data_IF_374703744532
#
_entry.id   IF_374703744532
#
_cell.length_a   1.000
_cell.length_b   1.000
_cell.length_c   1.000
_cell.angle_alpha   90.00
_cell.angle_beta   90.00
_cell.angle_gamma   90.00
#
_symmetry.space_group_name_H-M   'P 1'
#
loop_
_entity.id
_entity.type
_entity.pdbx_description
1 polymer ?
#
# COMPACT_ATOMS: atom_id res chain seq x y z
N UNK A 1 -12.80 -8.30 -8.80
CA UNK A 1 -13.25 -8.48 -9.62
C UNK A 1 -14.46 -7.37 -9.72
N UNK A 2 -15.34 -6.71 -8.59
CA UNK A 2 -15.80 -5.56 -8.43
C UNK A 2 -16.30 -4.41 -8.90
N UNK A 3 -14.89 -3.95 -9.17
CA UNK A 3 -14.44 -2.44 -9.81
C UNK A 3 -14.71 -2.43 -11.13
N UNK A 4 -14.84 -3.77 -12.14
CA UNK A 4 -14.55 -3.95 -13.44
C UNK A 4 -15.75 -3.85 -13.64
N UNK A 5 -17.02 -4.92 -13.06
CA UNK A 5 -18.32 -4.91 -13.13
C UNK A 5 -18.98 -4.18 -12.78
N UNK A 6 -18.68 -3.59 -11.60
CA UNK A 6 -20.20 -1.85 -10.98
C UNK A 6 -19.93 -0.88 -11.36
N UNK A 7 -18.23 -0.43 -11.81
CA UNK A 7 -18.31 0.41 -12.61
C UNK A 7 -18.98 1.13 -13.40
N UNK A 8 -20.29 0.67 -14.13
CA UNK A 8 -21.14 1.10 -15.15
C UNK A 8 -22.38 1.47 -14.25
N UNK A 9 -22.67 1.27 -13.32
CA UNK A 9 -23.49 1.32 -12.56
C UNK A 9 -22.97 2.56 -11.13
N UNK A 10 -22.39 3.11 -11.29
CA UNK A 10 -21.81 4.89 -10.81
C UNK A 10 -21.65 4.18 -9.36
N UNK A 11 -20.84 3.07 -9.34
CA UNK A 11 -19.74 2.95 -8.32
C UNK A 11 -18.64 3.56 -8.77
N UNK A 12 -18.08 4.40 -7.59
CA UNK A 12 -16.67 4.78 -7.84
C UNK A 12 -15.64 4.94 -6.47
N UNK A 13 -14.59 4.93 -6.76
CA UNK A 13 -13.47 4.57 -6.17
C UNK A 13 -12.75 6.01 -5.90
N UNK A 14 -12.20 6.35 -4.28
CA UNK A 14 -11.25 7.27 -4.31
C UNK A 14 -10.11 6.23 -3.28
N UNK A 15 -9.12 6.42 -4.19
CA UNK A 15 -8.17 5.68 -3.28
C UNK A 15 -7.01 6.66 -3.04
N UNK A 16 -6.54 6.65 -1.52
CA UNK A 16 -5.49 7.66 -1.63
C UNK A 16 -4.37 7.00 -0.54
N UNK A 17 -2.98 7.04 -0.89
CA UNK A 17 -1.86 6.57 -0.35
C UNK A 17 -0.59 7.30 -0.58
N UNK A 18 0.42 6.87 0.07
CA UNK A 18 1.79 7.48 -0.18
C UNK A 18 2.44 6.15 -1.10
N UNK A 19 3.24 6.72 -2.25
CA UNK A 19 3.15 6.02 -3.19
C UNK A 19 3.93 4.44 -2.96
N UNK A 20 4.27 4.26 -2.33
CA UNK A 20 5.04 2.76 -1.89
C UNK A 20 3.63 2.39 -1.08
N UNK A 21 2.97 2.43 -1.26
CA UNK A 21 1.28 1.44 -0.02
C UNK A 21 0.68 1.47 -1.31
N UNK A 22 0.48 2.39 -3.01
CA UNK A 22 -0.08 2.39 -3.95
C UNK A 22 0.28 1.39 -4.99
N UNK A 23 1.58 1.12 -4.85
CA UNK A 23 2.51 0.00 -5.90
C UNK A 23 2.51 -1.52 -5.24
N UNK A 24 1.91 -1.36 -4.11
CA UNK A 24 1.75 -2.90 -3.50
C UNK A 24 0.82 -3.80 -4.57
N UNK A 25 1.35 -4.86 -4.67
CA UNK A 25 0.23 -5.95 -5.71
C UNK A 25 -0.87 -6.30 -5.54
N UNK A 26 -1.27 -5.55 -4.79
CA UNK A 26 -2.72 -5.84 -4.01
C UNK A 26 -3.95 -6.48 -5.28
N UNK A 27 -4.58 -6.86 -5.60
CA UNK A 27 -5.52 -8.02 -6.74
C UNK A 27 -6.65 -6.97 -6.40
N UNK A 28 -6.66 -5.95 -5.26
CA UNK A 28 -7.68 -4.70 -5.17
C UNK A 28 -7.15 -3.22 -6.33
N UNK A 29 -5.98 -3.29 -5.92
CA UNK A 29 -5.03 -1.80 -6.48
C UNK A 29 -5.00 -1.90 -7.91
N UNK A 30 -4.75 -3.58 -8.23
CA UNK A 30 -4.70 -4.09 -9.68
C UNK A 30 -5.51 -3.28 -10.60
N UNK A 31 -7.31 -3.50 -10.41
CA UNK A 31 -7.58 -2.97 -11.52
C UNK A 31 -8.66 -2.11 -11.24
N UNK A 32 -8.11 -1.48 -10.02
CA UNK A 32 -8.50 0.53 -9.99
C UNK A 32 -7.39 1.03 -10.61
N UNK A 33 -5.88 0.52 -10.55
CA UNK A 33 -4.94 1.51 -11.12
C UNK A 33 -4.85 1.27 -12.71
N UNK A 34 -5.53 0.35 -13.28
CA UNK A 34 -5.10 -0.10 -14.91
C UNK A 34 -5.43 1.12 -15.91
N UNK A 35 -6.46 1.76 -15.09
CA UNK A 35 -6.63 3.28 -16.03
C UNK A 35 -5.84 4.44 -15.94
N UNK A 36 -4.69 4.11 -15.20
CA UNK A 36 -3.81 5.22 -14.97
C UNK A 36 -4.06 6.36 -14.83
N UNK A 37 -5.31 6.80 -14.38
CA UNK A 37 -6.08 8.23 -13.88
C UNK A 37 -5.85 8.47 -12.67
N UNK A 38 -5.27 9.48 -12.07
CA UNK A 38 -5.77 10.16 -10.80
C UNK A 38 -4.68 11.63 -10.39
N UNK A 39 -4.46 11.63 -9.36
CA UNK A 39 -3.92 13.06 -8.96
C UNK A 39 -2.56 12.60 -7.73
N UNK A 40 -2.15 13.11 -8.35
CA UNK A 40 -0.60 13.48 -7.39
C UNK A 40 -0.35 14.66 -7.33
N UNK A 41 0.56 14.87 -6.14
CA UNK A 41 0.84 15.99 -5.10
C UNK A 41 2.24 16.83 -5.18
N UNK A 42 2.96 15.71 -6.08
CA UNK A 42 4.09 16.35 -6.83
C UNK A 42 4.62 15.46 -7.93
N UNK A 43 5.48 15.50 -9.06
CA UNK A 43 6.03 15.15 -9.73
C UNK A 43 6.21 13.96 -9.80
N UNK A 44 7.30 13.51 -8.44
CA UNK A 44 7.66 12.12 -8.54
C UNK A 44 6.44 11.14 -8.30
N UNK A 45 5.24 11.57 -7.72
CA UNK A 45 4.42 10.45 -7.32
C UNK A 45 3.57 10.67 -8.82
N UNK A 46 3.28 11.80 -10.06
CA UNK A 46 2.99 12.11 -11.03
C UNK A 46 3.54 10.84 -12.15
N UNK A 47 4.98 10.82 -12.13
CA UNK A 47 5.64 10.11 -13.17
C UNK A 47 5.84 8.45 -12.71
N UNK A 48 5.71 8.49 -11.44
CA UNK A 48 6.08 6.59 -10.77
C UNK A 48 4.44 6.35 -10.84
N UNK A 49 4.81 4.64 -10.39
CA UNK A 49 3.42 4.00 -10.78
C UNK A 49 2.70 3.96 -9.53
N UNK A 50 1.32 4.14 -9.58
CA UNK A 50 0.81 3.43 -10.20
C UNK A 50 0.31 4.30 -11.77
N UNK A 51 1.17 5.72 -11.82
CA UNK A 51 0.04 6.58 -12.37
C UNK A 51 0.90 6.90 -13.87
N UNK A 52 2.53 6.92 -14.12
CA UNK A 52 3.31 6.50 -15.16
C UNK A 52 2.91 7.95 -16.11
N UNK A 53 2.89 9.38 -15.45
CA UNK A 53 2.53 10.54 -16.16
C UNK A 53 3.83 10.95 -16.83
N UNK A 54 4.12 11.67 -17.91
CA UNK A 54 4.81 12.31 -18.68
C UNK A 54 4.94 13.82 -17.76
N UNK A 55 5.89 14.04 -17.13
CA UNK A 55 5.55 15.66 -16.40
C UNK A 55 7.15 16.49 -17.14
N UNK A 56 6.60 17.49 -17.87
CA UNK A 56 7.19 18.92 -17.76
C UNK A 56 8.54 18.74 -17.30
N UNK A 57 10.22 18.68 -17.43
CA UNK A 57 11.23 19.38 -16.73
C UNK A 57 10.97 20.26 -15.95
N UNK A 58 10.68 21.61 -17.12
CA UNK A 58 10.70 22.87 -15.80
C UNK A 58 9.94 23.06 -14.59
N UNK A 59 8.63 21.90 -14.50
CA UNK A 59 7.50 21.19 -13.28
C UNK A 59 7.87 20.23 -12.54
N UNK A 60 9.43 19.44 -13.00
CA UNK A 60 9.62 18.59 -12.32
C UNK A 60 10.74 18.60 -11.19
N UNK A 61 11.18 19.52 -11.48
CA UNK A 61 11.79 20.06 -10.46
C UNK A 61 11.67 21.28 -9.26
N UNK A 62 10.28 21.55 -9.48
CA UNK A 62 9.69 22.28 -8.84
C UNK A 62 8.73 22.02 -7.79
N UNK A 63 9.39 22.59 -6.45
CA UNK A 63 8.38 21.98 -5.19
C UNK A 63 7.43 22.97 -5.26
N UNK A 64 5.87 22.02 -6.04
CA UNK A 64 4.81 23.11 -5.72
C UNK A 64 4.53 23.18 -4.85
N UNK A 65 3.49 24.68 -4.63
CA UNK A 65 2.91 25.07 -3.55
C UNK A 65 2.01 24.34 -3.01
N UNK A 66 1.26 24.28 -1.31
CA UNK A 66 0.15 23.37 -0.84
C UNK A 66 -0.83 23.49 -2.06
N UNK A 67 -2.03 22.54 -1.95
CA UNK A 67 -3.15 22.56 -2.88
C UNK A 67 -2.37 22.59 -4.82
N UNK A 68 -1.65 22.21 -4.96
CA UNK A 68 -0.84 22.33 -6.30
C UNK A 68 -0.23 20.80 -6.71
N UNK A 69 -1.36 20.26 -7.82
CA UNK A 69 -0.61 19.12 -8.15
C UNK A 69 -1.04 18.44 -9.51
N UNK A 70 -0.65 17.38 -10.13
CA UNK A 70 -0.46 17.17 -11.44
C UNK A 70 -2.17 15.90 -11.32
N UNK A 71 -3.26 16.14 -12.25
CA UNK A 71 -4.38 15.40 -13.16
C UNK A 71 -3.36 14.57 -14.21
N UNK A 72 -3.21 13.18 -14.09
CA UNK A 72 -3.01 12.47 -14.43
C UNK A 72 -3.72 11.73 -15.22
N UNK A 73 -3.77 11.42 -16.76
CA UNK A 73 -4.68 10.71 -17.51
C UNK A 73 -4.09 10.38 -18.55
N UNK A 74 -4.60 9.10 -19.17
CA UNK A 74 -3.83 8.08 -20.26
C UNK A 74 -3.26 9.26 -21.30
N UNK A 75 -1.88 9.39 -21.38
CA UNK A 75 -1.18 9.98 -22.48
C UNK A 75 -0.86 11.59 -22.47
N UNK A 76 -1.74 12.74 -21.00
CA UNK A 76 -1.87 13.63 -20.74
C UNK A 76 -1.71 14.21 -18.99
N UNK A 77 -0.79 14.81 -18.62
CA UNK A 77 -0.64 15.45 -17.46
C UNK A 77 -0.91 16.71 -17.31
N UNK A 78 -1.47 17.40 -16.14
CA UNK A 78 -2.09 18.68 -16.43
C UNK A 78 -1.61 19.07 -15.10
N UNK A 79 -1.02 20.02 -14.49
CA UNK A 79 -1.08 21.10 -13.31
C UNK A 79 -2.73 21.51 -13.18
N UNK A 80 -2.42 21.00 -11.97
CA UNK A 80 -4.57 21.35 -10.93
C UNK A 80 -3.95 22.20 -10.06
N UNK A 81 -5.18 23.25 -9.57
CA UNK A 81 -5.34 23.57 -8.39
C UNK A 81 -6.39 22.93 -7.46
N UNK A 82 -6.16 21.79 -6.51
CA UNK A 82 -7.02 21.66 -5.35
C UNK A 82 -7.73 22.21 -4.87
N UNK A 83 -8.95 23.02 -4.94
CA UNK A 83 -9.57 23.12 -3.58
C UNK A 83 -9.19 22.98 -2.18
N UNK A 84 -8.60 23.72 -1.43
CA UNK A 84 -9.15 23.62 -0.11
C UNK A 84 -9.80 23.95 1.04
N UNK A 85 -10.42 23.09 1.37
CA UNK A 85 -11.49 23.19 2.35
C UNK A 85 -11.73 24.02 2.78
N UNK A 86 -10.38 24.39 4.01
CA UNK A 86 -10.22 25.73 4.85
C UNK A 86 -9.43 26.69 4.61
N UNK A 87 -10.08 27.53 4.48
CA UNK A 87 -8.90 29.21 4.71
C UNK A 87 -7.93 29.13 5.03
N UNK A 88 -7.74 28.93 6.53
CA UNK A 88 -6.75 28.85 7.80
C UNK A 88 -6.37 27.62 7.91
N UNK A 89 -5.11 27.72 7.61
CA UNK A 89 -4.48 26.57 8.20
C UNK A 89 -4.33 25.93 9.12
N UNK A 90 -4.79 27.10 10.32
CA UNK A 90 -4.71 27.21 11.62
C UNK A 90 -6.11 26.46 12.39
N UNK A 91 -6.97 27.14 11.42
CA UNK A 91 -8.47 26.62 12.00
C UNK A 91 -9.33 25.14 11.48
N UNK A 92 -8.00 24.56 10.68
CA UNK A 92 -8.43 23.49 9.57
C UNK A 92 -9.35 22.43 10.62
N UNK A 93 -9.49 22.51 11.97
CA UNK A 93 -9.89 21.34 12.63
C UNK A 93 -11.63 22.07 12.76
N UNK A 94 -11.89 22.96 12.72
CA UNK A 94 -13.34 23.48 13.34
C UNK A 94 -13.76 23.85 12.08
N UNK A 95 -13.02 24.10 10.95
CA UNK A 95 -13.80 24.64 9.57
C UNK A 95 -14.14 23.44 8.68
N UNK A 96 -13.10 21.84 9.27
CA UNK A 96 -13.77 20.63 8.67
C UNK A 96 -15.23 20.35 9.61
N UNK A 97 -14.99 20.25 10.73
CA UNK A 97 -16.03 19.41 11.59
C UNK A 97 -17.58 20.86 10.91
N UNK A 98 -17.25 22.26 10.70
CA UNK A 98 -18.63 22.81 10.56
C UNK A 98 -18.85 22.75 9.04
N UNK A 99 -17.89 22.15 8.64
CA UNK A 99 -18.20 21.96 6.81
C UNK A 99 -19.14 20.35 6.82
N UNK A 100 -18.28 19.44 7.84
CA UNK A 100 -19.57 18.24 8.12
C UNK A 100 -20.73 18.39 8.57
N UNK A 101 -20.67 19.21 9.89
CA UNK A 101 -21.98 19.37 9.91
C UNK A 101 -23.26 20.10 8.58
N UNK A 102 -22.41 20.85 7.79
CA UNK A 102 -23.36 21.29 6.87
C UNK A 102 -23.61 20.17 5.93
N UNK A 103 -22.86 19.44 5.69
CA UNK A 103 -23.32 17.88 4.63
C UNK A 103 -23.90 17.66 5.48
N UNK A 104 -24.49 16.85 7.08
CA UNK A 104 -25.28 16.26 7.82
C UNK A 104 -26.32 16.69 7.54
N UNK A 105 -26.74 18.20 8.00
CA UNK A 105 -27.74 19.12 7.92
C UNK A 105 -27.99 19.29 6.40
N UNK A 106 -27.96 18.36 5.23
CA UNK A 106 -28.74 17.64 3.89
C UNK A 106 -29.56 17.13 3.68
N UNK A 107 -29.50 16.01 4.82
CA UNK A 107 -30.75 15.10 5.29
C UNK A 107 -30.32 13.68 4.97
N UNK A 108 -28.99 13.88 4.04
CA UNK A 108 -28.90 12.93 2.95
C UNK A 108 -28.69 11.32 4.16
N UNK A 109 -29.02 9.89 3.48
CA UNK A 109 -28.73 8.37 4.51
C UNK A 109 -27.15 8.30 4.53
N UNK A 110 -27.14 8.40 6.31
CA UNK A 110 -25.68 8.27 6.71
C UNK A 110 -25.64 6.52 5.98
N UNK A 111 -24.04 6.26 5.42
CA UNK A 111 -23.58 4.94 5.19
C UNK A 111 -23.66 3.92 6.71
N UNK A 112 -24.05 2.75 6.41
CA UNK A 112 -24.16 1.88 7.44
C UNK A 112 -22.73 1.14 7.55
N UNK A 113 -21.44 0.58 8.39
CA UNK A 113 -20.74 0.33 8.42
C UNK A 113 -21.09 -1.32 8.80
N UNK A 114 -21.05 -2.38 7.36
CA UNK A 114 -21.07 -3.19 7.81
C UNK A 114 -20.46 -4.22 8.35
N UNK A 115 -20.07 -5.24 8.89
CA UNK A 115 -19.73 -6.41 8.69
C UNK A 115 -18.65 -6.54 8.19
N UNK A 116 -16.90 -6.81 7.95
CA UNK A 116 -16.25 -7.07 7.12
C UNK A 116 -17.21 -9.20 7.20
N UNK A 117 -17.29 -9.16 5.90
CA UNK A 117 -17.27 -10.74 6.14
C UNK A 117 -16.35 -12.01 6.54
N UNK A 118 -16.57 -12.74 6.97
CA UNK A 118 -15.51 -13.75 7.63
C UNK A 118 -14.77 -14.17 6.37
N UNK A 119 -13.37 -13.72 6.24
CA UNK A 119 -12.31 -14.06 5.72
C UNK A 119 -12.34 -15.56 5.80
N UNK A 120 -12.31 -16.60 4.30
CA UNK A 120 -12.22 -18.09 4.64
C UNK A 120 -10.85 -18.39 4.70
N UNK A 121 -11.19 -19.06 5.50
CA UNK A 121 -9.80 -19.50 6.35
C UNK A 121 -8.97 -20.30 5.13
N UNK A 122 -7.92 -19.83 4.83
CA UNK A 122 -6.98 -21.04 3.49
C UNK A 122 -6.15 -19.71 2.74
N UNK A 123 -6.58 -18.50 2.95
CA UNK A 123 -5.45 -17.23 2.55
C UNK A 123 -4.61 -16.65 3.32
N UNK A 124 -3.15 -16.74 3.63
CA UNK A 124 -2.40 -16.59 4.32
C UNK A 124 -2.41 -14.41 4.44
N UNK A 125 -2.94 -14.38 5.06
CA UNK A 125 -3.04 -13.08 4.83
C UNK A 125 -1.16 -12.24 5.07
N UNK A 126 -0.62 -11.74 4.40
CA UNK A 126 0.77 -11.08 5.11
C UNK A 126 0.17 -9.86 6.10
N UNK A 127 0.31 -10.52 7.57
CA UNK A 127 0.27 -9.22 8.24
C UNK A 127 1.07 -8.36 7.93
N UNK A 128 0.67 -6.84 7.33
CA UNK A 128 1.63 -5.72 7.49
C UNK A 128 0.88 -4.64 8.65
N UNK A 129 1.07 -4.61 9.84
CA UNK A 129 0.84 -3.76 10.91
C UNK A 129 0.03 -4.02 11.94
N UNK A 130 0.78 -5.20 13.04
CA UNK A 130 0.28 -4.65 14.59
C UNK A 130 1.55 -4.07 15.41
N UNK A 131 2.31 -3.42 15.64
CA UNK A 131 3.02 -3.12 16.51
C UNK A 131 2.11 -4.00 17.93
N UNK A 132 3.02 -4.39 17.92
CA UNK A 132 2.27 -5.05 19.80
C UNK A 132 3.13 -6.48 19.64
N UNK A 133 4.32 -6.50 20.73
CA UNK A 133 5.04 -7.56 21.23
C UNK A 133 6.15 -8.70 20.37
N UNK A 134 7.60 -8.41 20.17
CA UNK A 134 8.40 -8.99 19.40
C UNK A 134 8.56 -10.51 20.13
N UNK A 135 7.64 -11.26 19.84
CA UNK A 135 7.90 -12.74 19.82
C UNK A 135 9.23 -13.32 19.29
N UNK A 136 10.34 -12.85 19.74
CA UNK A 136 11.40 -13.62 19.11
C UNK A 136 11.28 -15.25 19.41
N UNK A 137 11.26 -15.57 17.88
CA UNK A 137 10.87 -16.80 17.40
C UNK A 137 12.34 -17.49 17.55
N UNK A 138 12.46 -18.09 19.03
CA UNK A 138 13.80 -18.85 18.89
C UNK A 138 13.56 -20.83 18.42
N UNK A 139 14.59 -20.54 17.30
CA UNK A 139 14.70 -21.69 16.66
C UNK A 139 15.40 -22.98 17.52
N UNK A 140 14.35 -24.12 17.54
CA UNK A 140 15.37 -25.05 17.50
C UNK A 140 16.83 -25.57 17.00
N UNK A 141 18.87 -25.97 17.54
CA UNK A 141 19.26 -26.42 17.00
C UNK A 141 18.87 -27.37 15.62
N UNK A 142 17.76 -27.98 15.46
CA UNK A 142 17.47 -28.82 13.94
C UNK A 142 16.68 -27.81 12.95
N UNK A 143 15.46 -27.17 13.56
CA UNK A 143 14.87 -26.12 12.77
C UNK A 143 15.68 -25.24 12.09
N UNK A 144 17.00 -24.77 13.13
CA UNK A 144 17.76 -23.97 11.98
C UNK A 144 18.72 -24.44 11.51
N UNK A 145 19.39 -25.71 11.67
CA UNK A 145 20.40 -26.72 10.44
C UNK A 145 19.47 -26.60 9.12
N UNK A 146 18.22 -27.34 9.41
CA UNK A 146 16.75 -27.57 8.47
C UNK A 146 16.40 -26.74 7.25
N UNK A 147 16.66 -24.89 8.01
CA UNK A 147 16.68 -23.88 7.00
C UNK A 147 17.49 -23.82 6.39
N UNK A 148 18.60 -24.13 7.11
CA UNK A 148 19.57 -23.48 6.52
C UNK A 148 20.10 -24.33 5.00
N UNK A 149 19.83 -25.78 5.04
CA UNK A 149 20.48 -26.94 4.24
C UNK A 149 19.34 -26.53 2.96
N UNK A 150 18.24 -26.20 3.37
CA UNK A 150 17.14 -25.88 2.28
C UNK A 150 16.80 -24.44 1.61
N UNK A 151 17.58 -23.65 2.41
CA UNK A 151 17.97 -22.41 1.59
C UNK A 151 19.03 -22.71 0.53
N UNK A 152 19.90 -23.42 1.37
CA UNK A 152 21.32 -23.70 0.60
C UNK A 152 21.57 -24.54 -0.15
N UNK A 153 19.98 -25.33 -0.37
CA UNK A 153 20.06 -26.38 -2.18
C UNK A 153 18.97 -25.01 -3.00
N UNK A 154 18.46 -24.47 -2.12
CA UNK A 154 17.51 -23.48 -3.38
C UNK A 154 18.78 -22.40 -3.88
N UNK A 155 19.96 -21.55 -2.72
CA UNK A 155 20.84 -20.68 -3.23
C UNK A 155 21.73 -21.38 -3.82
N UNK A 156 22.13 -22.40 -4.13
CA UNK A 156 22.98 -23.20 -4.83
C UNK A 156 24.33 -23.11 -3.97
N UNK A 157 24.70 -22.31 -2.83
CA UNK A 157 25.15 -22.71 -1.60
C UNK A 157 25.74 -23.46 -0.91
N UNK A 158 26.61 -23.32 0.23
CA UNK A 158 27.02 -24.46 1.10
C UNK A 158 26.49 -24.06 2.34
N UNK A 159 25.38 -24.91 3.59
CA UNK A 159 24.95 -24.27 4.57
C UNK A 159 26.16 -23.62 5.36
N UNK A 160 27.19 -24.25 5.65
CA UNK A 160 28.35 -23.28 6.23
C UNK A 160 28.36 -22.29 6.02
N UNK A 161 28.47 -21.76 4.60
CA UNK A 161 28.60 -20.05 3.92
C UNK A 161 27.36 -19.32 4.43
N UNK A 162 25.95 -20.29 4.40
CA UNK A 162 25.16 -19.60 5.28
C UNK A 162 24.57 -19.21 6.92
N UNK A 163 25.75 -20.00 7.22
CA UNK A 163 25.57 -20.41 9.16
C UNK A 163 26.06 -18.92 9.52
N UNK A 164 26.92 -18.35 9.21
CA UNK A 164 27.43 -17.34 9.20
C UNK A 164 27.08 -16.05 8.78
N UNK A 165 26.04 -16.09 7.59
CA UNK A 165 25.49 -14.91 7.04
C UNK A 165 23.95 -14.48 7.57
N UNK A 166 23.26 -15.39 8.41
CA UNK A 166 22.09 -15.52 9.29
C UNK A 166 22.40 -15.75 10.99
N UNK A 167 23.20 -14.40 11.44
CA UNK A 167 23.69 -14.72 13.02
C UNK A 167 22.29 -14.35 13.65
N UNK A 168 20.96 -14.20 13.10
CA UNK A 168 19.35 -14.11 14.19
C UNK A 168 18.28 -15.43 13.28
N UNK A 169 18.17 -15.70 14.40
CA UNK A 169 16.71 -16.59 13.85
C UNK A 169 15.88 -16.19 13.04
N UNK A 170 15.19 -15.13 13.55
CA UNK A 170 14.55 -14.27 12.62
C UNK A 170 14.82 -13.49 11.08
N UNK A 171 15.99 -13.37 11.03
CA UNK A 171 16.37 -13.35 9.64
C UNK A 171 16.64 -14.44 8.77
N UNK A 172 16.83 -15.28 9.31
CA UNK A 172 16.60 -17.28 8.79
C UNK A 172 15.14 -17.51 8.34
N UNK A 173 14.22 -17.10 9.10
CA UNK A 173 12.68 -17.80 9.33
C UNK A 173 12.05 -16.66 7.76
N UNK A 174 12.54 -15.43 8.39
CA UNK A 174 12.12 -14.64 7.17
C UNK A 174 12.68 -14.62 5.63
N UNK A 175 14.02 -15.34 5.36
CA UNK A 175 14.41 -15.83 4.25
C UNK A 175 14.04 -17.14 3.88
N UNK A 176 13.73 -17.78 4.70
CA UNK A 176 12.92 -19.36 4.64
C UNK A 176 11.75 -19.15 4.03
N UNK A 177 10.96 -18.29 4.09
CA UNK A 177 9.43 -17.89 4.09
C UNK A 177 9.33 -17.32 2.53
N UNK A 178 10.35 -16.45 2.62
CA UNK A 178 10.36 -15.55 1.24
C UNK A 178 10.82 -16.61 0.06
N UNK A 179 11.34 -17.94 0.30
CA UNK A 179 11.71 -19.05 -0.85
C UNK A 179 10.88 -20.02 -0.55
N UNK A 180 9.52 -19.68 0.35
CA UNK A 180 8.12 -20.75 0.82
C UNK A 180 8.71 -22.02 0.85
N UNK A 181 9.46 -21.72 2.19
CA UNK A 181 10.16 -22.93 2.84
C UNK A 181 9.02 -22.82 4.25
N UNK A 182 8.57 -23.72 4.34
CA UNK A 182 7.76 -23.58 5.77
C UNK A 182 8.15 -24.31 6.63
N UNK A 183 8.35 -24.00 8.04
CA UNK A 183 8.99 -25.38 9.31
C UNK A 183 7.30 -25.86 9.14
N UNK A 184 7.80 -27.25 9.18
CA UNK A 184 6.79 -28.00 9.16
C UNK A 184 6.15 -28.63 10.45
N UNK A 185 5.48 -28.27 11.79
CA UNK A 185 5.00 -28.49 12.44
C UNK A 185 5.48 -29.84 13.20
N UNK A 186 6.47 -30.17 13.95
CA UNK A 186 6.38 -31.32 14.55
C UNK A 186 5.64 -30.97 15.93
#
# INVERSE_FOLDING_TARGET
DMARRVGKQGLHFVVCGMRDGLTSGDDMLRPISANRFGLAMDAESAESAPLYGSVPRSLSQMQLPRGRGFVVTPGKVSLVQVAVPYPDPTRKTEDMDAWVESILERGDSRAEWLPLAPRPEGTAASTNGSNGAHKTVALTAEQRTFLLEKIAEKMGATADMLANAFPDDESLVNTALSYGIALEKA
#
